data_IF_256653993077
#
_entry.id   IF_256653993077
#
_cell.length_a   1.000
_cell.length_b   1.000
_cell.length_c   1.000
_cell.angle_alpha   90.00
_cell.angle_beta   90.00
_cell.angle_gamma   90.00
#
_symmetry.space_group_name_H-M   'P 1'
#
loop_
_entity.id
_entity.type
_entity.pdbx_description
1 polymer ?
#
# COMPACT_ATOMS: atom_id res chain seq x y z
N UNK A 1 -15.92 14.77 21.11
CA UNK A 1 -15.56 14.39 20.68
C UNK A 1 -15.87 13.90 20.11
N UNK A 2 -15.73 13.82 19.92
CA UNK A 2 -16.09 13.14 18.72
C UNK A 2 -15.96 12.47 18.76
N UNK A 3 -16.26 11.68 18.86
CA UNK A 3 -16.25 10.66 18.43
C UNK A 3 -15.74 10.62 17.35
N UNK A 4 -14.77 10.51 17.51
CA UNK A 4 -15.20 10.57 16.67
C UNK A 4 -14.95 9.76 15.74
N UNK A 5 -15.62 9.72 15.01
CA UNK A 5 -16.05 8.61 14.43
C UNK A 5 -14.50 7.91 13.79
N UNK A 6 -14.84 6.40 14.32
CA UNK A 6 -13.49 5.86 13.57
C UNK A 6 -13.74 5.00 12.31
N UNK A 7 -13.38 5.89 11.45
CA UNK A 7 -13.69 5.57 9.84
C UNK A 7 -12.61 4.08 9.44
N UNK A 8 -13.67 3.53 8.92
CA UNK A 8 -13.20 2.63 8.34
C UNK A 8 -13.11 2.61 6.68
N UNK A 9 -11.90 2.13 6.23
CA UNK A 9 -11.89 2.35 4.47
C UNK A 9 -11.48 1.38 3.85
N UNK A 10 -11.83 1.06 3.27
CA UNK A 10 -11.03 -0.29 1.63
C UNK A 10 -10.96 0.64 0.55
N UNK A 11 -10.50 0.33 0.07
CA UNK A 11 -10.10 1.02 -1.67
C UNK A 11 -9.51 0.14 -2.52
N UNK A 12 -10.14 0.02 -3.94
CA UNK A 12 -8.90 -0.65 -4.69
C UNK A 12 -8.62 0.64 -5.82
N UNK A 13 -7.23 0.16 -6.05
CA UNK A 13 -6.90 1.22 -6.97
C UNK A 13 -6.30 0.33 -8.63
N UNK A 14 -6.69 1.31 -9.80
CA UNK A 14 -6.35 0.91 -10.77
C UNK A 14 -4.75 1.10 -10.99
N UNK A 15 -4.14 -0.43 -11.65
CA UNK A 15 -2.96 -0.12 -11.94
C UNK A 15 -2.54 0.00 -13.60
N UNK A 16 -3.85 -0.19 -14.63
CA UNK A 16 -3.40 0.09 -15.69
C UNK A 16 -3.06 -1.25 -16.32
N UNK A 17 -2.56 -2.51 -15.77
CA UNK A 17 -2.01 -3.56 -16.21
C UNK A 17 -2.13 -4.29 -15.10
N UNK A 18 -1.43 -5.98 -15.29
CA UNK A 18 -1.98 -6.87 -14.61
C UNK A 18 -1.55 -6.41 -12.93
N UNK A 19 -2.10 -6.79 -11.69
CA UNK A 19 -1.74 -7.14 -10.44
C UNK A 19 -2.58 -5.94 -10.00
N UNK A 20 -2.66 -6.27 -8.32
CA UNK A 20 -3.28 -5.65 -7.36
C UNK A 20 -2.54 -4.41 -6.53
N UNK A 21 -3.62 -3.16 -6.21
CA UNK A 21 -3.66 -2.39 -5.22
C UNK A 21 -4.62 -2.10 -4.40
N UNK A 22 -4.51 -2.09 -3.21
CA UNK A 22 -5.47 -1.82 -2.43
C UNK A 22 -4.79 -0.77 -0.99
N UNK A 23 -5.84 -0.11 -0.21
CA UNK A 23 -5.52 0.18 0.99
C UNK A 23 -6.69 -0.08 2.01
N UNK A 24 -6.39 0.13 3.33
CA UNK A 24 -7.34 -0.35 4.30
C UNK A 24 -7.21 0.69 5.25
N UNK A 25 -8.00 1.60 5.72
CA UNK A 25 -7.63 2.57 7.15
C UNK A 25 -8.39 1.57 8.00
N UNK A 26 -7.91 1.84 8.96
CA UNK A 26 -8.85 1.37 10.37
C UNK A 26 -8.59 1.49 11.51
N UNK A 27 -8.79 2.37 12.54
CA UNK A 27 -8.24 2.72 13.77
C UNK A 27 -6.97 3.79 13.59
N UNK A 28 -6.64 4.63 12.94
CA UNK A 28 -5.75 5.19 12.82
C UNK A 28 -4.67 5.11 11.84
N UNK A 29 -4.70 4.23 11.54
CA UNK A 29 -3.99 3.05 10.70
C UNK A 29 -4.02 2.69 9.48
N UNK A 30 -3.13 3.27 8.71
CA UNK A 30 -2.89 2.51 6.87
C UNK A 30 -2.40 2.28 6.62
N UNK A 31 -2.87 0.89 5.99
CA UNK A 31 -2.13 -0.53 5.22
C UNK A 31 -2.06 -0.28 3.90
N UNK A 32 -1.18 -0.37 3.03
CA UNK A 32 -1.28 -0.54 1.91
C UNK A 32 -1.21 -1.75 1.57
N UNK A 33 -1.95 -2.46 0.80
CA UNK A 33 -1.27 -4.04 0.29
C UNK A 33 -1.45 -4.06 -1.33
N UNK A 34 -0.39 -4.88 -1.21
CA UNK A 34 0.63 -5.25 -2.50
C UNK A 34 1.75 -4.04 -2.56
N UNK A 35 2.95 -4.18 -2.89
CA UNK A 35 3.73 -3.48 -2.95
C UNK A 35 3.82 -2.72 -4.58
N UNK A 36 2.94 -2.19 -5.03
CA UNK A 36 3.04 -1.61 -6.32
C UNK A 36 2.52 -0.40 -6.21
N UNK A 37 3.26 0.53 -7.57
CA UNK A 37 3.22 2.22 -7.33
C UNK A 37 3.75 2.40 -8.96
N UNK A 38 2.51 2.82 -9.50
CA UNK A 38 3.40 3.30 -10.68
C UNK A 38 1.99 4.80 -11.34
N UNK A 39 2.29 5.21 -12.45
CA UNK A 39 1.63 6.49 -12.41
C UNK A 39 -0.16 6.27 -12.62
N UNK A 40 -0.40 5.05 -12.54
CA UNK A 40 -1.62 4.61 -12.45
C UNK A 40 -2.44 4.98 -10.49
N UNK A 41 -1.69 4.44 -9.98
CA UNK A 41 -2.17 4.29 -8.89
C UNK A 41 -1.45 5.44 -7.49
N UNK A 42 -0.22 6.39 -8.13
CA UNK A 42 0.07 6.99 -7.06
C UNK A 42 -0.28 7.78 -6.28
N UNK A 43 -0.89 8.94 -7.17
CA UNK A 43 -1.78 9.70 -6.52
C UNK A 43 -3.01 9.76 -6.12
N UNK A 44 -3.99 8.74 -6.62
CA UNK A 44 -4.94 7.98 -5.80
C UNK A 44 -4.38 7.24 -4.70
N UNK A 45 -3.01 6.94 -4.24
CA UNK A 45 -3.10 6.44 -3.24
C UNK A 45 -2.34 7.79 -2.01
N UNK A 46 -1.80 8.66 -2.64
CA UNK A 46 -1.69 10.21 -1.73
C UNK A 46 -3.18 10.67 -1.38
N UNK A 47 -3.61 10.77 -2.29
CA UNK A 47 -5.06 11.65 -1.98
C UNK A 47 -6.10 10.85 -1.13
N UNK A 48 -6.00 9.57 -0.46
CA UNK A 48 -6.53 9.20 0.03
C UNK A 48 -6.25 8.72 1.56
N UNK A 49 -4.49 8.76 1.06
CA UNK A 49 -4.07 8.83 2.54
C UNK A 49 -4.59 10.27 3.27
N UNK A 50 -4.31 11.54 2.55
CA UNK A 50 -5.16 12.71 2.96
C UNK A 50 -6.65 12.73 2.98
N UNK A 51 -7.42 11.49 2.51
CA UNK A 51 -8.54 11.91 3.44
C UNK A 51 -8.60 11.14 4.23
N UNK A 52 -7.74 10.42 4.49
CA UNK A 52 -7.48 9.46 5.93
C UNK A 52 -6.69 10.73 7.10
N UNK A 53 -6.40 10.99 6.65
CA UNK A 53 -5.64 12.43 7.66
C UNK A 53 -3.93 11.86 7.88
N UNK A 54 -3.55 10.96 7.16
CA UNK A 54 -2.61 10.47 7.29
C UNK A 54 -1.57 10.67 6.77
N UNK A 55 0.02 10.85 7.23
CA UNK A 55 1.45 11.35 6.74
C UNK A 55 2.03 10.18 6.11
N UNK A 56 1.82 8.72 6.68
CA UNK A 56 2.93 7.71 6.81
C UNK A 56 1.85 6.09 6.53
N UNK A 57 2.08 5.64 5.74
CA UNK A 57 1.90 4.34 5.47
C UNK A 57 2.32 3.43 6.75
N UNK A 58 1.28 2.79 7.84
CA UNK A 58 1.50 2.36 9.10
C UNK A 58 1.89 0.96 8.93
N UNK A 59 1.62 0.39 7.27
CA UNK A 59 1.66 -0.84 7.06
C UNK A 59 2.13 -1.38 5.81
N UNK A 60 3.02 -2.02 5.06
CA UNK A 60 2.98 -1.97 3.63
C UNK A 60 2.39 -3.68 3.86
N UNK A 61 1.53 -4.33 3.30
CA UNK A 61 1.33 -5.97 3.53
C UNK A 61 1.48 -6.65 1.77
N UNK A 62 2.27 -7.25 1.99
CA UNK A 62 2.88 -7.84 0.48
C UNK A 62 2.63 -9.42 0.44
N UNK A 63 1.22 -9.86 -0.44
CA UNK A 63 0.73 -11.06 -0.27
C UNK A 63 1.63 -12.30 -0.93
N UNK A 64 2.17 -11.68 -1.95
CA UNK A 64 2.68 -12.72 -2.76
C UNK A 64 4.27 -12.04 -3.28
N UNK A 65 5.18 -12.88 -3.82
CA UNK A 65 6.60 -11.93 -4.38
C UNK A 65 6.62 -12.13 -6.10
N UNK A 66 5.62 -12.48 -6.19
CA UNK A 66 5.25 -12.07 -8.24
C UNK A 66 5.29 -10.98 -8.25
N UNK A 67 5.50 -10.49 -9.45
CA UNK A 67 5.81 -9.15 -9.93
C UNK A 67 4.46 -8.45 -10.15
N UNK A 68 3.74 -9.10 -10.14
CA UNK A 68 2.43 -8.23 -10.53
C UNK A 68 1.63 -7.80 -8.82
N UNK A 69 2.20 -8.48 -8.14
CA UNK A 69 2.26 -7.90 -6.21
C UNK A 69 2.94 -7.28 -5.70
N UNK A 70 4.56 -7.68 -6.36
CA UNK A 70 5.81 -6.97 -5.65
C UNK A 70 6.66 -6.64 -6.71
N UNK A 71 6.49 -5.72 -7.18
CA UNK A 71 7.63 -4.99 -8.56
C UNK A 71 8.79 -4.71 -7.48
N UNK A 72 9.70 -4.90 -7.89
CA UNK A 72 11.26 -4.04 -7.23
C UNK A 72 11.25 -2.92 -7.53
N UNK A 73 11.19 -2.43 -8.47
CA UNK A 73 11.27 -0.86 -8.59
C UNK A 73 10.43 0.26 -7.90
N UNK A 74 9.22 -0.44 -8.00
CA UNK A 74 7.85 0.30 -7.27
C UNK A 74 8.08 -0.19 -5.93
N UNK A 75 8.51 -1.53 -5.01
CA UNK A 75 8.81 -1.64 -3.78
C UNK A 75 9.51 -0.31 -3.50
N UNK A 76 10.86 -0.16 -3.98
CA UNK A 76 11.78 1.13 -4.13
C UNK A 76 11.26 1.80 -3.26
N UNK A 77 10.77 2.67 -4.27
CA UNK A 77 9.73 3.87 -4.60
C UNK A 77 8.72 4.06 -3.20
N UNK A 78 8.27 2.95 -3.07
CA UNK A 78 7.34 2.70 -1.32
C UNK A 78 8.05 3.47 -0.27
N UNK A 79 9.66 2.90 -0.43
CA UNK A 79 10.14 2.20 0.62
C UNK A 79 10.90 3.95 0.27
N UNK A 80 11.24 4.64 -0.63
CA UNK A 80 11.80 6.14 -0.31
C UNK A 80 10.82 7.42 -0.08
N UNK A 81 9.66 7.00 -0.65
CA UNK A 81 9.02 7.87 -0.84
C UNK A 81 7.34 8.56 0.10
N UNK A 82 7.23 6.42 0.35
CA UNK A 82 5.74 6.51 1.48
C UNK A 82 6.81 5.42 2.48
N UNK A 83 7.37 5.63 3.22
CA UNK A 83 7.99 4.79 4.02
C UNK A 83 6.88 4.59 4.66
N UNK A 84 6.90 2.78 5.01
CA UNK A 84 6.04 2.19 5.59
C UNK A 84 6.41 2.00 7.44
N UNK A 85 5.69 2.49 8.54
CA UNK A 85 6.28 2.02 9.89
C UNK A 85 6.88 0.26 9.90
N UNK A 86 5.75 -0.29 8.98
CA UNK A 86 6.17 -1.46 9.03
C UNK A 86 5.78 -2.25 7.84
N UNK A 87 6.27 -3.51 7.68
CA UNK A 87 6.22 -4.36 6.36
C UNK A 87 6.06 -6.19 6.89
N UNK A 88 4.78 -6.50 6.49
CA UNK A 88 4.65 -7.73 6.26
C UNK A 88 4.62 -8.29 4.86
N UNK A 89 5.69 -9.51 4.70
CA UNK A 89 5.65 -10.36 3.63
C UNK A 89 5.50 -11.82 3.66
N UNK A 90 5.35 -12.87 2.22
CA UNK A 90 4.92 -14.10 2.55
C UNK A 90 6.05 -14.69 3.32
N UNK A 91 6.56 -15.61 3.99
CA UNK A 91 7.18 -16.08 4.77
C UNK A 91 7.90 -17.25 3.62
N UNK A 92 7.99 -16.85 2.49
CA UNK A 92 9.00 -18.04 1.20
C UNK A 92 9.65 -16.97 1.13
N UNK A 93 10.75 -17.55 0.24
CA UNK A 93 11.21 -16.63 -0.16
C UNK A 93 11.51 -17.03 -1.67
N UNK A 94 11.35 -15.44 -2.36
CA UNK A 94 11.43 -15.21 -3.69
C UNK A 94 12.44 -15.89 -4.92
N UNK A 95 11.39 -16.60 -5.51
CA UNK A 95 11.94 -17.50 -6.73
C UNK A 95 12.68 -16.78 -7.90
N UNK A 96 12.41 -15.31 -8.17
CA UNK A 96 12.75 -14.66 -8.70
C UNK A 96 13.25 -13.56 -8.29
N UNK A 97 14.51 -12.88 -8.87
CA UNK A 97 14.24 -11.35 -8.29
C UNK A 97 14.06 -10.23 -9.44
N UNK A 98 12.97 -9.76 -8.97
CA UNK A 98 12.11 -8.35 -9.91
C UNK A 98 12.86 -7.34 -9.61
#
# INVERSE_FOLDING_TARGET
MAAESKQTRFRSYMLGEKGGSYSYFDGGKFTLIEARLNDENRQNIIDEMGLCAVKKIHCLHITSWDSDHCKRSELEEILETLPPTKIEYPGYTPHTVN
#
